data_IF_052912854613
#
_entry.id   IF_052912854613
#
_cell.length_a   1.000
_cell.length_b   1.000
_cell.length_c   1.000
_cell.angle_alpha   90.00
_cell.angle_beta   90.00
_cell.angle_gamma   90.00
#
_symmetry.space_group_name_H-M   'P 1'
#
loop_
_entity.id
_entity.type
_entity.pdbx_description
1 polymer ?
#
# COMPACT_ATOMS: atom_id res chain seq x y z
N UNK A 1 -5.38 9.75 -9.72
CA UNK A 1 -4.96 8.55 -9.28
C UNK A 1 -5.85 7.31 -8.08
N UNK A 2 -5.46 8.80 -7.11
CA UNK A 2 -5.95 8.40 -5.61
C UNK A 2 -7.58 8.23 -5.84
N UNK A 3 -8.79 8.41 -6.55
CA UNK A 3 -9.62 8.19 -6.75
C UNK A 3 -10.24 6.48 -7.37
N UNK A 4 -8.72 5.98 -7.71
CA UNK A 4 -8.78 4.75 -8.60
C UNK A 4 -8.31 3.39 -7.68
N UNK A 5 -7.32 4.14 -6.19
CA UNK A 5 -7.46 3.53 -5.35
C UNK A 5 -7.96 3.16 -4.50
N UNK A 6 -8.69 4.37 -3.85
CA UNK A 6 -10.17 3.86 -3.15
C UNK A 6 -11.35 3.39 -3.81
N UNK A 7 -11.80 3.48 -5.43
CA UNK A 7 -12.44 2.75 -5.88
C UNK A 7 -11.87 1.35 -5.24
N UNK A 8 -10.79 0.85 -5.56
CA UNK A 8 -10.39 -0.37 -5.85
C UNK A 8 -10.77 -1.35 -4.10
N UNK A 9 -9.76 -0.31 -3.57
CA UNK A 9 -10.28 -0.41 -1.91
C UNK A 9 -11.34 -0.62 -1.15
N UNK A 10 -12.61 -0.20 -1.80
CA UNK A 10 -13.99 -0.19 -1.21
C UNK A 10 -14.49 -1.63 -2.08
N UNK A 11 -14.15 -2.07 -3.48
CA UNK A 11 -14.72 -3.23 -4.30
C UNK A 11 -14.02 -4.29 -3.39
N UNK A 12 -12.73 -4.02 -3.10
CA UNK A 12 -12.21 -5.48 -1.85
C UNK A 12 -12.72 -5.49 -0.67
N UNK A 13 -13.46 -4.69 -0.20
CA UNK A 13 -14.07 -4.48 0.98
C UNK A 13 -15.54 -5.37 0.72
N UNK A 14 -16.30 -5.16 -0.47
CA UNK A 14 -17.44 -5.24 -1.00
C UNK A 14 -16.98 -7.03 -1.44
N UNK A 15 -15.76 -7.71 -2.20
CA UNK A 15 -16.03 -8.88 -1.78
C UNK A 15 -15.69 -9.47 -0.75
N UNK A 16 -15.01 -8.93 0.28
CA UNK A 16 -14.42 -9.46 1.62
C UNK A 16 -14.88 -9.14 2.85
N UNK A 17 -16.48 -8.84 2.78
CA UNK A 17 -17.05 -8.26 3.56
C UNK A 17 -16.54 -8.49 4.88
N UNK A 18 -16.16 -9.71 5.03
CA UNK A 18 -15.98 -10.36 6.83
C UNK A 18 -14.75 -10.04 7.67
N UNK A 19 -14.12 -9.56 6.48
CA UNK A 19 -12.51 -8.55 6.68
C UNK A 19 -12.79 -7.28 7.02
N UNK A 20 -13.62 -6.45 6.86
CA UNK A 20 -13.59 -5.05 7.21
C UNK A 20 -14.01 -4.81 8.59
N UNK A 21 -13.24 -5.11 9.68
CA UNK A 21 -12.98 -5.11 10.76
C UNK A 21 -11.81 -4.27 11.18
N UNK A 22 -11.69 -3.50 12.09
CA UNK A 22 -10.36 -2.60 11.99
C UNK A 22 -8.94 -3.41 12.42
N UNK A 23 -9.05 -4.23 12.87
CA UNK A 23 -8.25 -5.03 13.64
C UNK A 23 -8.15 -6.07 12.26
N UNK A 24 -8.75 -6.40 11.74
CA UNK A 24 -8.59 -7.46 10.37
C UNK A 24 -8.05 -6.91 9.35
N UNK A 25 -8.34 -5.59 9.14
CA UNK A 25 -7.78 -4.73 7.96
C UNK A 25 -6.34 -4.65 8.15
N UNK A 26 -5.91 -4.13 9.80
CA UNK A 26 -4.80 -3.94 10.33
C UNK A 26 -3.79 -4.91 10.49
N UNK A 27 -4.29 -6.22 10.57
CA UNK A 27 -3.73 -7.72 10.33
C UNK A 27 -3.49 -8.24 9.05
N UNK A 28 -4.31 -7.70 8.23
CA UNK A 28 -4.17 -7.66 6.53
C UNK A 28 -2.93 -6.64 6.03
N UNK A 29 -2.39 -5.22 6.44
CA UNK A 29 -1.78 -4.52 6.31
C UNK A 29 -0.85 -4.92 6.56
N UNK A 30 -0.30 -5.74 7.78
CA UNK A 30 0.70 -6.01 8.34
C UNK A 30 1.45 -7.37 7.69
N UNK A 31 0.32 -8.43 7.08
CA UNK A 31 0.72 -9.53 5.86
C UNK A 31 1.48 -9.06 4.88
N UNK A 32 0.85 -7.73 4.58
CA UNK A 32 1.16 -7.27 3.22
C UNK A 32 2.79 -6.66 3.02
N UNK A 33 2.98 -5.72 4.33
CA UNK A 33 3.93 -5.44 5.01
C UNK A 33 5.20 -6.22 5.07
N UNK A 34 4.99 -7.50 5.08
CA UNK A 34 5.78 -8.55 5.37
C UNK A 34 5.95 -8.83 4.15
N UNK A 35 5.10 -8.99 3.35
CA UNK A 35 4.96 -9.73 1.82
C UNK A 35 6.08 -8.92 0.96
N UNK A 36 6.04 -7.67 1.10
CA UNK A 36 6.60 -6.17 0.40
C UNK A 36 8.08 -6.61 1.24
N UNK A 37 8.29 -6.60 2.63
CA UNK A 37 9.97 -6.56 2.81
C UNK A 37 10.31 -8.03 2.58
N UNK A 38 9.69 -8.68 2.37
CA UNK A 38 10.03 -10.18 1.49
C UNK A 38 10.60 -9.65 -0.10
N UNK A 39 9.53 -9.41 -0.85
CA UNK A 39 10.32 -8.82 -1.89
C UNK A 39 11.65 -7.78 -2.11
N UNK A 40 11.52 -7.17 -1.15
CA UNK A 40 12.83 -6.15 -1.21
C UNK A 40 14.31 -6.72 -0.61
N UNK A 41 13.95 -7.68 0.40
CA UNK A 41 15.03 -8.59 0.89
C UNK A 41 15.61 -9.31 -0.56
N UNK A 42 14.52 -9.94 -1.52
CA UNK A 42 14.95 -11.07 -2.86
C UNK A 42 15.23 -10.30 -3.72
N UNK A 43 15.15 -8.54 -4.03
CA UNK A 43 15.66 -7.97 -4.82
C UNK A 43 16.77 -7.16 -4.57
N UNK A 44 17.33 -6.72 -3.15
CA UNK A 44 18.73 -6.51 -2.64
C UNK A 44 19.48 -7.87 -2.58
N UNK A 45 19.69 -8.74 -2.97
CA UNK A 45 20.01 -10.38 -2.92
C UNK A 45 20.29 -10.60 -1.34
N UNK A 46 20.04 -10.08 -0.25
CA UNK A 46 20.26 -9.69 1.46
C UNK A 46 19.66 -11.58 1.77
N UNK A 47 20.39 -12.38 2.21
CA UNK A 47 20.05 -13.80 2.48
C UNK A 47 19.62 -14.83 1.66
N UNK A 48 18.73 -15.80 1.94
CA UNK A 48 18.47 -17.04 0.99
C UNK A 48 17.95 -17.22 -0.31
N UNK A 49 16.88 -15.66 -0.20
CA UNK A 49 15.81 -15.59 -1.21
C UNK A 49 16.17 -15.70 -2.34
N UNK A 50 17.28 -14.94 -3.44
CA UNK A 50 17.84 -14.81 -4.23
C UNK A 50 18.24 -16.97 -4.86
N UNK A 51 18.76 -17.33 -3.73
CA UNK A 51 19.51 -19.12 -3.81
C UNK A 51 18.15 -19.84 -3.85
N UNK A 52 17.19 -19.40 -3.15
CA UNK A 52 15.77 -20.42 -3.33
C UNK A 52 14.54 -19.88 -4.34
N UNK A 53 15.11 -18.83 -4.57
CA UNK A 53 13.71 -18.30 -5.86
C UNK A 53 13.93 -17.43 -7.15
N UNK A 54 15.07 -17.54 -7.16
CA UNK A 54 15.50 -17.11 -8.48
C UNK A 54 16.28 -15.78 -8.31
N UNK A 55 15.48 -15.17 -9.51
CA UNK A 55 15.44 -13.79 -9.84
C UNK A 55 14.63 -13.19 -9.64
N UNK A 56 14.16 -11.88 -8.48
CA UNK A 56 13.27 -10.88 -8.69
C UNK A 56 12.80 -10.49 -9.37
N UNK A 57 11.48 -10.47 -9.19
CA UNK A 57 10.30 -10.13 -10.05
C UNK A 57 9.72 -8.58 -10.02
N UNK A 58 9.92 -8.48 -11.08
CA UNK A 58 9.35 -6.69 -11.16
C UNK A 58 7.79 -6.12 -10.61
N UNK A 59 6.99 -7.24 -11.30
CA UNK A 59 5.45 -7.54 -11.32
C UNK A 59 5.52 -8.03 -10.08
N UNK A 60 5.77 -8.82 -9.55
CA UNK A 60 5.30 -8.89 -7.33
C UNK A 60 5.90 -8.21 -6.63
N UNK A 61 6.57 -7.30 -7.01
CA UNK A 61 7.26 -5.93 -6.37
C UNK A 61 6.11 -4.85 -6.33
N UNK A 62 5.56 -4.77 -7.71
CA UNK A 62 4.75 -3.93 -7.92
C UNK A 62 3.40 -4.18 -7.40
N UNK A 63 2.62 -5.56 -7.59
CA UNK A 63 1.89 -6.18 -6.78
C UNK A 63 1.65 -5.59 -5.12
N UNK A 64 2.90 -6.12 -4.21
CA UNK A 64 3.28 -6.06 -3.29
C UNK A 64 3.29 -4.54 -2.42
N UNK A 65 3.55 -3.69 -3.59
CA UNK A 65 3.10 -1.95 -3.01
C UNK A 65 1.88 -1.75 -3.34
N UNK A 66 1.38 -2.23 -4.32
CA UNK A 66 -0.08 -2.26 -4.30
C UNK A 66 -0.99 -2.64 -3.50
N UNK A 67 -1.05 -3.76 -2.87
CA UNK A 67 -1.67 -4.72 -1.79
C UNK A 67 -1.50 -3.55 -0.50
N UNK A 68 -0.20 -3.50 -0.15
CA UNK A 68 0.00 -2.17 0.93
C UNK A 68 -0.96 -0.99 0.72
N UNK A 69 -0.79 -0.52 0.30
CA UNK A 69 -1.00 0.95 -0.71
C UNK A 69 -2.73 0.74 -0.57
N UNK A 70 -3.62 -0.26 -0.62
CA UNK A 70 -4.80 -0.69 -0.78
C UNK A 70 -5.60 -1.40 0.56
N UNK A 71 -4.45 -1.86 0.99
CA UNK A 71 -4.85 -1.99 3.11
C UNK A 71 -4.62 -0.37 3.98
N UNK A 72 -4.01 0.23 3.15
CA UNK A 72 -4.15 1.41 3.86
C UNK A 72 -5.04 2.47 4.00
N UNK A 73 -5.51 2.62 2.57
CA UNK A 73 -6.79 3.42 2.33
C UNK A 73 -7.70 2.50 2.80
N UNK A 74 -7.91 1.43 3.11
CA UNK A 74 -8.85 0.80 3.67
C UNK A 74 -9.60 1.02 5.37
N UNK A 75 -7.93 1.61 5.84
CA UNK A 75 -7.93 2.23 7.24
C UNK A 75 -9.03 3.31 7.41
N UNK A 76 -8.37 4.05 5.90
CA UNK A 76 -9.02 5.37 6.09
C UNK A 76 -10.54 5.41 5.53
N UNK A 77 -11.11 4.40 4.95
CA UNK A 77 -12.44 3.83 4.71
C UNK A 77 -13.18 3.89 5.58
N UNK A 78 -12.64 3.09 6.65
CA UNK A 78 -13.40 2.72 7.96
C UNK A 78 -13.77 3.45 8.76
N UNK A 79 -13.06 4.36 8.99
CA UNK A 79 -12.63 5.88 9.56
C UNK A 79 -13.16 6.80 9.46
N UNK A 80 -13.66 6.76 7.82
CA UNK A 80 -14.20 7.52 7.25
C UNK A 80 -13.19 9.18 7.09
N UNK A 81 -12.44 9.15 6.98
CA UNK A 81 -10.91 10.38 6.85
C UNK A 81 -10.29 10.55 5.69
N UNK A 82 -10.68 10.08 4.19
CA UNK A 82 -10.50 9.98 3.04
C UNK A 82 -10.20 11.86 3.20
N UNK A 83 -11.44 12.30 3.65
CA UNK A 83 -10.88 13.93 3.16
C UNK A 83 -9.96 14.95 3.98
N UNK A 84 -9.76 14.21 4.35
CA UNK A 84 -8.47 14.33 5.63
C UNK A 84 -7.10 14.32 5.39
N UNK A 85 -7.25 12.92 4.72
CA UNK A 85 -6.16 11.88 4.35
C UNK A 85 -5.75 12.96 3.02
N UNK A 86 -6.78 13.40 1.86
CA UNK A 86 -6.70 13.69 0.93
C UNK A 86 -5.91 15.02 1.09
N UNK A 87 -6.50 15.87 1.90
CA UNK A 87 -6.46 17.30 1.96
C UNK A 87 -4.80 17.29 2.49
N UNK A 88 -4.28 16.75 3.40
CA UNK A 88 -2.88 16.50 3.83
C UNK A 88 -2.09 15.88 2.75
N UNK A 89 -2.30 15.35 1.89
CA UNK A 89 -1.17 15.00 0.82
C UNK A 89 -1.27 15.80 0.22
N UNK A 90 -2.03 16.66 -0.19
CA UNK A 90 -2.30 18.15 -0.79
C UNK A 90 -1.41 19.44 -0.68
N UNK A 91 -1.43 19.31 0.24
CA UNK A 91 -0.90 20.19 1.27
C UNK A 91 0.77 19.47 1.07
N UNK A 92 0.88 18.76 1.67
CA UNK A 92 2.30 18.17 1.42
C UNK A 92 3.16 18.06 -0.03
N UNK A 93 2.26 17.83 -0.73
CA UNK A 93 2.79 18.03 -2.47
C UNK A 93 2.95 19.22 -2.73
N UNK A 94 1.93 20.82 -2.39
CA UNK A 94 2.01 22.14 -2.47
C UNK A 94 3.11 22.31 -1.61
N UNK A 95 3.92 21.89 -0.40
CA UNK A 95 4.99 21.97 0.33
C UNK A 95 5.92 21.71 -0.13
N UNK A 96 6.24 20.53 -0.74
CA UNK A 96 7.20 20.20 -1.46
C UNK A 96 7.23 20.94 -2.45
N UNK A 97 6.47 21.00 -4.01
CA UNK A 97 6.71 22.10 -4.57
C UNK A 97 7.27 23.70 -4.57
N UNK A 98 6.84 24.37 -3.08
CA UNK A 98 6.94 25.35 -2.57
C UNK A 98 8.87 25.56 -2.09
N UNK A 99 9.44 24.10 -1.73
CA UNK A 99 10.42 23.85 -1.47
C UNK A 99 11.67 23.14 -2.43
N UNK A 100 11.22 23.17 -4.09
CA UNK A 100 11.73 23.40 -4.93
C UNK A 100 11.79 21.53 -5.10
N UNK A 101 11.35 20.81 -4.37
CA UNK A 101 11.88 19.51 -4.87
C UNK A 101 10.87 18.60 -5.53
N UNK A 102 9.67 19.30 -6.43
CA UNK A 102 8.93 18.83 -7.22
C UNK A 102 9.24 19.87 -8.47
N UNK A 103 9.16 19.40 -9.55
CA UNK A 103 8.88 20.17 -10.81
C UNK A 103 7.20 20.04 -11.26
#
# INVERSE_FOLDING_TARGET
>A
MIEKLYAFARALNRRFPDGNDPFKIMTRLLEESGELAQQINHFEDTGTKHKKYGEPDRAKLAKEVSDVLHCALQVAIYYRIEPELEALIEERYQRAQAEGLIE
#
